data_IF_327594723177
#
_entry.id   IF_327594723177
#
_cell.length_a   1.000
_cell.length_b   1.000
_cell.length_c   1.000
_cell.angle_alpha   90.00
_cell.angle_beta   90.00
_cell.angle_gamma   90.00
#
_symmetry.space_group_name_H-M   'P 1'
#
loop_
_entity.id
_entity.type
_entity.pdbx_description
1 polymer ?
#
# COMPACT_ATOMS: atom_id res chain seq x y z
N UNK A 1 18.06 -11.51 12.96
CA UNK A 1 17.44 -11.92 13.07
C UNK A 1 16.86 -12.63 11.68
N UNK A 2 16.92 -14.34 11.72
CA UNK A 2 16.59 -15.17 10.73
C UNK A 2 16.35 -14.56 9.16
N UNK A 3 16.54 -14.94 8.11
CA UNK A 3 15.66 -14.87 6.80
C UNK A 3 14.51 -15.57 7.23
N UNK A 4 13.64 -14.15 6.40
CA UNK A 4 12.02 -14.71 6.48
C UNK A 4 11.24 -14.76 7.80
N UNK A 5 12.32 -14.01 9.00
CA UNK A 5 11.21 -13.14 10.27
C UNK A 5 10.85 -12.08 9.83
N UNK A 6 10.17 -11.97 10.32
CA UNK A 6 9.54 -10.24 10.50
C UNK A 6 9.11 -9.98 12.12
N UNK A 7 9.60 -8.22 11.77
CA UNK A 7 9.37 -7.21 13.57
C UNK A 7 8.29 -6.73 12.55
N UNK A 8 7.32 -6.59 14.01
CA UNK A 8 5.72 -5.63 13.65
C UNK A 8 6.28 -4.74 15.06
N UNK A 9 6.22 -3.34 14.78
CA UNK A 9 6.06 -2.61 16.10
C UNK A 9 4.77 -1.73 15.65
N UNK A 10 4.25 -0.69 16.39
CA UNK A 10 3.31 0.84 16.41
C UNK A 10 3.89 1.56 16.04
N UNK A 11 3.53 2.43 15.50
CA UNK A 11 4.24 3.99 14.82
C UNK A 11 4.45 4.92 16.12
N UNK A 12 4.56 4.23 17.13
CA UNK A 12 4.35 5.11 18.05
C UNK A 12 5.76 4.62 18.85
N UNK A 13 6.24 3.34 18.41
CA UNK A 13 7.55 3.26 19.68
C UNK A 13 8.68 3.95 18.98
N UNK A 14 9.67 4.04 19.69
CA UNK A 14 10.74 4.89 19.76
C UNK A 14 11.90 3.80 19.35
N UNK A 15 12.21 4.32 17.99
CA UNK A 15 13.40 2.73 17.49
C UNK A 15 14.11 3.82 16.60
N UNK A 16 15.01 2.81 15.96
CA UNK A 16 15.91 3.69 15.00
C UNK A 16 16.91 1.84 14.51
N UNK A 17 17.50 2.34 13.08
CA UNK A 17 18.06 1.50 12.70
C UNK A 17 19.57 0.88 13.70
N UNK A 18 19.87 0.33 13.77
CA UNK A 18 21.01 -0.59 14.80
C UNK A 18 22.34 -0.16 13.76
N UNK A 19 23.98 0.05 14.22
CA UNK A 19 25.03 0.11 13.55
C UNK A 19 25.28 -1.18 13.00
N UNK A 20 25.67 -0.97 12.08
CA UNK A 20 26.34 -2.19 11.27
C UNK A 20 27.80 -2.41 11.61
N UNK A 21 28.43 -3.65 11.90
CA UNK A 21 29.58 -4.13 12.29
C UNK A 21 30.23 -5.10 11.38
N UNK A 22 29.38 -5.05 10.05
CA UNK A 22 30.12 -5.81 9.48
C UNK A 22 30.86 -5.03 7.93
N UNK A 23 31.35 -5.77 7.19
CA UNK A 23 31.66 -5.42 5.97
C UNK A 23 30.10 -4.96 4.61
N UNK A 24 29.42 -5.99 5.27
CA UNK A 24 28.40 -6.61 4.59
C UNK A 24 26.81 -5.51 4.35
N UNK A 25 26.77 -5.72 3.02
CA UNK A 25 25.13 -5.16 3.12
C UNK A 25 24.04 -5.56 3.77
N UNK A 26 23.38 -5.47 4.92
CA UNK A 26 22.53 -5.78 5.61
C UNK A 26 21.18 -5.24 5.25
N UNK A 27 20.62 -6.01 3.90
CA UNK A 27 19.22 -5.70 3.36
C UNK A 27 17.96 -5.86 4.35
N UNK A 28 17.05 -5.04 4.50
CA UNK A 28 15.83 -4.86 5.14
C UNK A 28 14.34 -4.40 3.87
N UNK A 29 13.51 -4.67 3.94
CA UNK A 29 12.42 -4.81 3.51
C UNK A 29 11.09 -4.05 4.58
N UNK A 30 10.99 -2.86 4.59
CA UNK A 30 10.34 -2.06 5.46
C UNK A 30 8.46 -1.98 4.78
N UNK A 31 7.85 -2.28 5.51
CA UNK A 31 5.93 -2.13 4.72
C UNK A 31 5.29 -1.58 6.32
N UNK A 32 4.86 -0.58 5.79
CA UNK A 32 4.31 0.89 6.65
C UNK A 32 2.81 0.66 5.85
N UNK A 33 1.91 0.16 7.43
CA UNK A 33 0.82 0.73 6.97
C UNK A 33 -0.03 1.57 7.76
N UNK A 34 -1.04 2.14 7.22
CA UNK A 34 -1.70 3.23 7.87
C UNK A 34 -3.53 2.87 7.43
N UNK A 35 -4.07 3.60 8.18
CA UNK A 35 -5.89 3.61 8.31
C UNK A 35 -6.18 4.30 7.06
N UNK A 36 -7.62 3.49 5.88
CA UNK A 36 -7.50 4.12 4.99
C UNK A 36 -8.35 5.31 4.79
N UNK A 37 -7.70 6.39 6.06
CA UNK A 37 -8.44 7.52 6.06
C UNK A 37 -7.56 8.45 6.05
N UNK A 38 -6.19 7.79 6.22
CA UNK A 38 -4.62 8.59 5.91
C UNK A 38 -3.92 8.28 4.56
N UNK A 39 -3.50 9.58 4.46
CA UNK A 39 -2.45 9.27 3.17
C UNK A 39 -1.20 8.58 3.41
N UNK A 40 -1.03 7.97 2.30
CA UNK A 40 0.30 6.79 2.36
C UNK A 40 1.59 7.27 1.80
N UNK A 41 2.78 7.45 2.63
CA UNK A 41 3.99 8.15 2.05
C UNK A 41 4.52 7.97 0.68
N UNK A 42 4.42 6.65 0.23
CA UNK A 42 4.64 6.41 -1.36
C UNK A 42 3.08 6.54 -1.67
N UNK A 43 3.24 7.20 -3.24
CA UNK A 43 1.60 7.20 -3.83
C UNK A 43 1.38 6.06 -4.37
N UNK A 44 0.86 5.05 -4.28
CA UNK A 44 0.91 3.89 -4.95
C UNK A 44 -0.06 3.68 -6.08
N UNK A 45 -0.85 4.95 -6.47
CA UNK A 45 -1.47 5.04 -7.44
C UNK A 45 -0.93 5.31 -8.82
N UNK A 46 0.36 6.06 -8.77
CA UNK A 46 1.41 6.25 -9.53
C UNK A 46 2.47 5.15 -9.70
N UNK A 47 2.74 4.59 -8.74
CA UNK A 47 3.79 3.63 -8.26
C UNK A 47 3.33 2.17 -9.52
N UNK A 48 2.05 2.00 -9.56
CA UNK A 48 2.28 0.75 -9.77
C UNK A 48 1.68 0.77 -11.32
N UNK A 49 1.80 0.37 -12.73
CA UNK A 49 1.07 0.35 -13.61
C UNK A 49 -0.13 -0.47 -13.57
N UNK A 50 -1.10 -0.01 -13.83
CA UNK A 50 -2.35 -0.55 -14.38
C UNK A 50 -2.76 -1.63 -14.45
N UNK A 51 -1.92 -1.84 -15.59
CA UNK A 51 -2.19 -3.45 -16.22
C UNK A 51 -1.52 -4.39 -14.88
N UNK A 52 -0.70 -4.26 -13.85
CA UNK A 52 -0.27 -4.97 -13.00
C UNK A 52 -1.22 -5.14 -11.90
N UNK A 53 -1.76 -3.84 -11.20
CA UNK A 53 -2.75 -3.53 -10.42
C UNK A 53 -4.14 -4.71 -10.85
N UNK A 54 -4.35 -4.64 -12.25
CA UNK A 54 -5.15 -5.23 -12.26
C UNK A 54 -5.25 -6.81 -11.94
N UNK A 55 -4.25 -7.17 -11.85
CA UNK A 55 -3.54 -8.61 -11.42
C UNK A 55 -3.38 -8.88 -10.19
N UNK A 56 -3.62 -8.27 -9.49
CA UNK A 56 -3.26 -7.94 -8.30
C UNK A 56 -4.27 -8.81 -7.09
N UNK A 57 -3.97 -9.45 -6.39
CA UNK A 57 -5.34 -9.98 -5.35
C UNK A 57 -6.20 -8.70 -4.89
N UNK A 58 -8.05 -9.11 -4.51
CA UNK A 58 -8.74 -8.31 -3.59
C UNK A 58 -7.73 -7.29 -2.70
N UNK A 59 -7.32 -8.50 -1.97
CA UNK A 59 -6.82 -7.88 -0.66
C UNK A 59 -5.47 -6.77 -0.82
N UNK A 60 -4.79 -7.15 -1.93
CA UNK A 60 -3.63 -6.50 -2.33
C UNK A 60 -4.14 -4.52 -2.83
N UNK A 61 -5.06 -4.86 -3.94
CA UNK A 61 -5.53 -4.02 -4.63
C UNK A 61 -6.23 -2.79 -3.31
N UNK A 62 -7.06 -3.50 -2.09
CA UNK A 62 -7.24 -2.46 -0.81
C UNK A 62 -6.36 -2.11 -0.46
N UNK A 63 -4.81 -2.94 0.28
CA UNK A 63 -3.72 -2.67 0.40
C UNK A 63 -3.56 -1.05 0.15
N UNK A 64 -3.51 -1.11 -1.15
CA UNK A 64 -2.73 0.08 -2.26
C UNK A 64 -3.82 1.12 -2.00
N UNK A 65 -5.02 1.46 -1.60
CA UNK A 65 -5.98 1.79 -0.93
C UNK A 65 -6.94 2.35 -2.54
N UNK A 66 -7.07 1.34 -2.97
CA UNK A 66 -8.09 1.32 -4.12
C UNK A 66 -9.62 0.83 -3.45
N UNK A 67 -10.01 0.68 -2.18
CA UNK A 67 -10.61 0.50 -1.45
C UNK A 67 -11.25 1.92 -1.17
N UNK A 68 -12.61 2.56 -1.03
CA UNK A 68 -13.29 3.38 -0.09
C UNK A 68 -13.30 2.45 1.63
N UNK A 69 -12.82 3.34 2.71
CA UNK A 69 -12.99 2.66 3.80
C UNK A 69 -14.96 2.85 4.10
N UNK A 70 -15.09 1.61 4.88
CA UNK A 70 -16.81 1.38 4.63
C UNK A 70 -17.43 2.78 5.45
N UNK A 71 -16.79 3.49 5.76
CA UNK A 71 -17.70 4.80 6.36
C UNK A 71 -17.08 6.01 6.20
N UNK A 72 -16.60 6.31 4.97
CA UNK A 72 -16.12 7.55 4.65
C UNK A 72 -16.94 7.43 2.86
N UNK A 73 -16.48 8.78 2.61
CA UNK A 73 -16.28 9.09 1.17
C UNK A 73 -15.16 9.56 0.54
N UNK A 74 -13.69 9.38 1.47
CA UNK A 74 -12.81 9.45 0.93
C UNK A 74 -12.21 8.11 -0.15
N UNK A 75 -11.23 8.73 -1.31
CA UNK A 75 -10.75 7.89 -2.37
C UNK A 75 -12.19 6.99 -3.26
N UNK A 76 -13.22 7.68 -3.26
CA UNK A 76 -13.76 7.59 -4.63
C UNK A 76 -13.83 7.89 -5.90
N UNK A 77 -14.18 7.13 -6.80
CA UNK A 77 -14.42 7.74 -7.84
C UNK A 77 -15.89 7.51 -8.71
N UNK A 78 -16.42 8.56 -9.30
CA UNK A 78 -17.91 8.90 -9.89
C UNK A 78 -19.05 8.39 -8.76
N UNK A 79 -18.78 8.61 -7.23
CA UNK A 79 -19.38 8.61 -5.95
C UNK A 79 -19.53 7.45 -5.94
N UNK A 80 -18.64 6.44 -6.32
CA UNK A 80 -18.58 4.96 -5.83
C UNK A 80 -17.09 4.55 -5.27
N UNK A 81 -16.97 3.11 -4.29
CA UNK A 81 -16.12 2.61 -4.42
C UNK A 81 -15.56 1.96 -5.47
N UNK A 82 -13.73 2.72 -6.25
CA UNK A 82 -13.84 1.79 -7.68
C UNK A 82 -12.91 0.50 -7.06
N UNK A 83 -12.94 -0.20 -6.30
CA UNK A 83 -12.60 -1.35 -6.14
C UNK A 83 -13.81 -2.49 -6.23
N UNK A 84 -15.51 -1.94 -6.58
CA UNK A 84 -16.21 -2.54 -7.19
C UNK A 84 -15.71 -3.24 -8.13
N UNK A 85 -15.39 -2.27 -9.24
CA UNK A 85 -15.20 -2.52 -10.72
C UNK A 85 -13.95 -1.65 -11.30
N UNK A 86 -12.77 -2.23 -10.65
CA UNK A 86 -11.08 -1.28 -11.23
C UNK A 86 -10.88 -1.50 -12.46
N UNK A 87 -11.12 -2.30 -13.20
CA UNK A 87 -11.36 -2.03 -14.77
C UNK A 87 -12.15 -1.29 -15.48
N UNK A 88 -13.68 -1.12 -15.47
CA UNK A 88 -13.96 -0.06 -16.18
C UNK A 88 -14.17 0.85 -15.55
N UNK A 89 -13.44 1.44 -14.38
CA UNK A 89 -12.69 2.30 -14.14
C UNK A 89 -11.73 3.25 -15.06
N UNK A 90 -10.62 2.36 -14.56
CA UNK A 90 -9.45 2.76 -15.71
C UNK A 90 -10.14 2.38 -17.32
N UNK A 91 -10.84 1.90 -17.85
CA UNK A 91 -11.20 2.32 -18.83
C UNK A 91 -11.78 3.54 -19.28
N UNK A 92 -12.93 4.00 -18.82
CA UNK A 92 -14.10 5.31 -18.54
C UNK A 92 -12.53 6.58 -18.16
N UNK A 93 -11.60 6.40 -17.62
CA UNK A 93 -10.69 7.54 -17.09
C UNK A 93 -9.65 8.00 -18.08
N UNK A 94 -10.08 6.74 -19.41
CA UNK A 94 -8.40 6.30 -20.39
C UNK A 94 -8.67 6.08 -21.32
N UNK A 95 -9.90 6.34 -21.67
CA UNK A 95 -10.26 6.50 -23.27
C UNK A 95 -10.03 7.68 -23.60
#
# INVERSE_FOLDING_TARGET
MERGSAFIFLGNLAHGSGYNTTQEVRKIINLVFCRGILRQEENQFLCNPRSKVLKMSPKLQRLLGFKKPEKTWLGMVENEDPAKDLAAVYEKLFS
#
